data_IF_461709592743
#
_entry.id   IF_461709592743
#
_cell.length_a   1.000
_cell.length_b   1.000
_cell.length_c   1.000
_cell.angle_alpha   90.00
_cell.angle_beta   90.00
_cell.angle_gamma   90.00
#
_symmetry.space_group_name_H-M   'P 1'
#
loop_
_entity.id
_entity.type
_entity.pdbx_description
1 polymer ?
#
# COMPACT_ATOMS: atom_id res chain seq x y z
N UNK A 1 -20.12 -2.93 -1.12
CA UNK A 1 -19.17 -2.71 -0.23
C UNK A 1 -19.29 -1.30 0.23
N UNK A 2 -18.80 -1.37 1.45
CA UNK A 2 -18.79 0.48 1.38
C UNK A 2 -17.77 1.07 0.95
N UNK A 3 -17.63 1.66 -0.16
CA UNK A 3 -16.74 2.65 -1.13
C UNK A 3 -15.97 3.99 0.05
N UNK A 4 -16.34 4.08 1.07
CA UNK A 4 -16.58 5.39 2.38
C UNK A 4 -15.79 4.87 3.05
N UNK A 5 -15.85 3.51 3.15
CA UNK A 5 -14.78 2.69 4.26
C UNK A 5 -12.93 3.28 4.47
N UNK A 6 -12.77 3.73 5.30
CA UNK A 6 -11.13 3.71 5.97
C UNK A 6 -10.41 4.97 4.31
N UNK A 7 -9.79 4.61 3.93
CA UNK A 7 -9.15 5.08 2.99
C UNK A 7 -9.39 4.10 1.07
N UNK A 8 -10.42 3.35 1.46
CA UNK A 8 -11.31 2.79 0.12
C UNK A 8 -11.07 3.99 -1.08
N UNK A 9 -11.30 5.12 -0.70
CA UNK A 9 -11.57 6.15 -1.62
C UNK A 9 -10.15 6.11 -2.37
N UNK A 10 -8.82 6.61 -1.34
CA UNK A 10 -7.82 6.69 -1.51
C UNK A 10 -6.63 6.15 -2.57
N UNK A 11 -7.24 4.59 -2.30
CA UNK A 11 -7.25 3.45 -2.60
C UNK A 11 -7.45 3.25 -4.28
N UNK A 12 -8.92 3.64 -4.39
CA UNK A 12 -9.64 3.39 -6.11
C UNK A 12 -8.84 4.57 -6.53
N UNK A 13 -8.96 6.04 -5.80
CA UNK A 13 -7.86 6.78 -6.64
C UNK A 13 -6.20 6.71 -7.36
N UNK A 14 -5.23 6.09 -6.41
CA UNK A 14 -4.36 5.58 -7.04
C UNK A 14 -4.58 4.24 -7.86
N UNK A 15 -5.35 3.51 -7.50
CA UNK A 15 -5.84 2.64 -8.71
C UNK A 15 -5.61 3.13 -10.38
N UNK A 16 -7.12 4.25 -10.18
CA UNK A 16 -6.98 5.00 -11.59
C UNK A 16 -6.09 5.90 -12.10
N UNK A 17 -5.34 6.46 -11.27
CA UNK A 17 -3.54 7.14 -11.69
C UNK A 17 -3.04 6.14 -12.08
N UNK A 18 -2.87 5.18 -12.06
CA UNK A 18 -2.29 3.91 -12.75
C UNK A 18 -2.80 3.50 -13.51
N UNK A 19 -4.06 3.63 -13.77
CA UNK A 19 -4.66 3.19 -14.72
C UNK A 19 -5.28 1.55 -15.02
N UNK A 20 -4.89 1.01 -13.67
CA UNK A 20 -5.98 -0.58 -13.43
C UNK A 20 -6.87 -0.58 -14.27
N UNK A 21 -7.16 -1.55 -14.54
CA UNK A 21 -8.59 -2.09 -14.80
C UNK A 21 -9.56 -2.42 -13.39
N UNK A 22 -11.24 -1.87 -13.69
CA UNK A 22 -11.88 -2.07 -12.39
C UNK A 22 -11.45 -3.45 -11.93
N UNK A 23 -12.10 -4.89 -12.82
CA UNK A 23 -11.69 -6.20 -12.05
C UNK A 23 -9.83 -5.63 -11.04
N UNK A 24 -9.09 -5.38 -11.93
CA UNK A 24 -7.73 -4.99 -11.19
C UNK A 24 -8.00 -4.39 -9.67
N UNK A 25 -8.40 -3.28 -9.86
CA UNK A 25 -8.27 -2.50 -8.55
C UNK A 25 -9.75 -2.86 -7.58
N UNK A 26 -10.74 -3.74 -7.96
CA UNK A 26 -11.57 -4.37 -7.00
C UNK A 26 -10.79 -5.63 -6.17
N UNK A 27 -9.63 -6.19 -6.90
CA UNK A 27 -9.11 -7.17 -6.09
C UNK A 27 -8.18 -6.48 -5.60
N UNK A 28 -7.67 -4.89 -5.81
CA UNK A 28 -6.53 -4.44 -4.66
C UNK A 28 -7.17 -4.43 -3.57
N UNK A 29 -8.61 -3.66 -3.59
CA UNK A 29 -9.65 -3.62 -2.54
C UNK A 29 -9.60 -4.59 -1.47
N UNK A 30 -9.97 -5.60 -2.37
CA UNK A 30 -9.98 -6.88 -1.25
C UNK A 30 -9.35 -7.20 -0.69
N UNK A 31 -7.91 -7.31 -1.51
CA UNK A 31 -6.77 -7.64 -0.67
C UNK A 31 -6.50 -6.41 0.72
N UNK A 32 -6.40 -4.88 1.03
CA UNK A 32 -6.55 -4.02 1.62
C UNK A 32 -7.53 -4.44 2.64
N UNK A 33 -8.69 -4.51 1.94
CA UNK A 33 -9.95 -5.00 3.25
C UNK A 33 -9.31 -5.99 3.94
N UNK A 34 -9.15 -7.57 3.61
CA UNK A 34 -8.67 -8.52 4.13
C UNK A 34 -7.31 -8.58 5.18
N UNK A 35 -6.35 -7.66 4.73
CA UNK A 35 -5.17 -7.73 5.47
C UNK A 35 -5.10 -6.98 6.44
N UNK A 36 -5.95 -5.67 6.52
CA UNK A 36 -6.23 -4.64 7.43
C UNK A 36 -7.24 -5.28 8.72
N UNK A 37 -7.71 -6.16 8.36
CA UNK A 37 -9.01 -6.48 9.18
C UNK A 37 -10.07 -5.46 9.00
N UNK A 38 -10.54 -5.43 7.54
CA UNK A 38 -11.48 -5.11 7.51
C UNK A 38 -11.89 -3.47 7.86
N UNK A 39 -10.43 -2.34 8.54
CA UNK A 39 -10.31 -1.17 8.69
C UNK A 39 -9.94 -0.29 7.27
N UNK A 40 -9.48 -0.68 6.02
CA UNK A 40 -9.43 -0.27 5.44
C UNK A 40 -7.85 1.09 5.64
N UNK A 41 -7.44 0.79 6.67
CA UNK A 41 -6.45 1.62 7.39
C UNK A 41 -5.33 0.68 7.39
N UNK A 42 -4.12 1.79 6.97
CA UNK A 42 -2.35 0.82 7.65
C UNK A 42 -2.83 0.43 8.45
N UNK A 43 -2.25 -0.98 8.94
CA UNK A 43 -1.63 -1.29 10.23
C UNK A 43 -0.67 -1.96 10.25
N UNK A 44 -0.14 -2.06 11.48
CA UNK A 44 0.80 -2.59 12.21
C UNK A 44 0.38 -4.06 12.74
N UNK A 45 1.88 -4.62 12.51
CA UNK A 45 1.59 -6.34 12.90
C UNK A 45 0.92 -6.28 14.35
N UNK A 46 -0.15 -7.28 14.92
CA UNK A 46 -0.56 -7.23 15.94
C UNK A 46 0.18 -7.84 16.83
N UNK A 47 0.48 -7.35 18.26
CA UNK A 47 1.29 -7.72 19.22
C UNK A 47 1.72 -6.51 20.08
N UNK A 48 2.11 -7.12 21.39
CA UNK A 48 3.19 -6.12 22.24
C UNK A 48 4.20 -6.02 21.58
N UNK A 49 4.94 -4.65 22.25
CA UNK A 49 6.53 -4.86 21.69
C UNK A 49 6.73 -5.63 22.21
N UNK A 50 7.52 -6.41 23.52
CA UNK A 50 8.14 -7.54 23.75
C UNK A 50 7.89 -8.43 22.68
N UNK A 51 6.70 -9.13 22.08
CA UNK A 51 6.38 -9.69 21.08
C UNK A 51 7.13 -9.19 20.18
N UNK A 52 7.32 -8.55 19.62
CA UNK A 52 7.17 -8.17 18.44
C UNK A 52 8.86 -7.97 18.49
N UNK A 53 9.39 -7.53 19.73
CA UNK A 53 11.08 -7.83 19.52
C UNK A 53 11.74 -8.83 19.44
N UNK A 54 11.18 -9.94 19.67
CA UNK A 54 11.09 -11.43 19.65
C UNK A 54 11.26 -11.39 18.08
N UNK A 55 10.45 -10.83 17.18
CA UNK A 55 10.88 -11.42 15.94
C UNK A 55 11.84 -11.38 14.97
N UNK A 56 12.47 -12.51 14.31
CA UNK A 56 13.83 -12.24 13.72
C UNK A 56 13.94 -11.33 12.40
N UNK A 57 12.88 -10.41 12.14
CA UNK A 57 12.80 -9.55 11.64
C UNK A 57 12.64 -7.58 12.40
N UNK A 58 12.69 -7.99 13.32
CA UNK A 58 12.40 -6.70 14.18
C UNK A 58 13.37 -5.99 13.49
N UNK A 59 13.38 -4.27 13.37
CA UNK A 59 12.14 -3.99 13.98
C UNK A 59 11.24 -3.60 12.70
N UNK A 60 11.34 -4.52 11.67
CA UNK A 60 11.11 -4.10 10.79
C UNK A 60 9.96 -5.51 10.27
N UNK A 61 8.78 -4.93 11.12
CA UNK A 61 7.31 -6.00 11.51
C UNK A 61 6.16 -5.70 10.47
N UNK A 62 5.47 -6.39 10.01
CA UNK A 62 4.62 -6.12 9.30
C UNK A 62 3.65 -4.87 9.14
N UNK A 63 3.50 -4.13 8.43
CA UNK A 63 3.19 -2.62 8.26
C UNK A 63 2.32 -2.02 7.06
N UNK A 64 1.33 -1.62 7.23
CA UNK A 64 0.92 -0.91 5.52
C UNK A 64 -0.58 -2.00 5.74
N UNK A 65 -0.95 -1.86 4.01
CA UNK A 65 -2.25 -2.55 3.81
C UNK A 65 -1.95 -3.98 3.34
N UNK A 66 -0.61 -4.56 3.10
CA UNK A 66 -0.14 -5.62 2.61
C UNK A 66 0.49 -6.30 3.66
N UNK A 67 0.82 -5.60 5.34
CA UNK A 67 1.59 -6.34 5.71
C UNK A 67 3.44 -6.73 5.46
N UNK A 68 3.88 -5.47 5.03
CA UNK A 68 5.35 -5.77 4.38
C UNK A 68 6.27 -5.83 5.86
N UNK A 69 7.19 -6.91 5.53
CA UNK A 69 8.01 -7.65 6.80
C UNK A 69 9.14 -7.89 5.96
N UNK A 70 10.57 -7.85 7.38
CA UNK A 70 11.67 -7.94 6.77
C UNK A 70 12.18 -6.45 6.23
N UNK A 71 13.69 -6.43 6.75
CA UNK A 71 14.44 -5.05 6.11
C UNK A 71 14.79 -4.70 4.64
N UNK A 72 15.15 -6.13 4.48
CA UNK A 72 14.94 -6.12 2.69
C UNK A 72 14.00 -5.46 1.32
N UNK A 73 13.09 -5.61 2.02
CA UNK A 73 11.39 -5.34 1.88
C UNK A 73 11.51 -4.05 1.73
N UNK A 74 11.23 -3.36 2.92
CA UNK A 74 11.66 -2.22 3.61
C UNK A 74 12.53 -1.08 2.15
N UNK A 75 13.92 -1.55 2.24
CA UNK A 75 14.88 -1.10 1.28
C UNK A 75 14.24 -1.52 -0.33
N UNK A 76 13.57 -2.29 -0.42
CA UNK A 76 13.24 -2.45 -1.82
C UNK A 76 11.96 -1.37 -2.13
N UNK A 77 10.93 -1.25 -1.52
CA UNK A 77 10.32 -0.80 -1.68
C UNK A 77 10.43 0.98 -1.36
N UNK A 78 11.83 1.67 -0.47
CA UNK A 78 12.31 2.51 -0.45
C UNK A 78 13.00 2.95 -1.47
N UNK A 79 13.90 2.07 -2.39
CA UNK A 79 14.47 2.63 -3.57
C UNK A 79 13.04 2.95 -4.42
N UNK A 80 12.29 2.16 -4.49
CA UNK A 80 10.51 2.47 -5.74
C UNK A 80 10.30 3.91 -5.27
N UNK A 81 10.43 4.31 -4.10
CA UNK A 81 9.39 5.51 -3.80
C UNK A 81 10.65 6.64 -3.81
N UNK A 82 12.20 6.01 -3.34
CA UNK A 82 12.96 7.09 -3.25
C UNK A 82 12.61 7.86 -1.85
N UNK A 83 12.68 7.01 -0.60
CA UNK A 83 11.66 7.11 0.85
C UNK A 83 12.91 5.92 1.63
N UNK A 84 13.68 6.12 2.71
CA UNK A 84 14.45 5.74 4.00
C UNK A 84 13.43 5.14 4.28
N UNK A 85 12.34 3.94 4.37
CA UNK A 85 11.68 3.18 5.16
C UNK A 85 12.64 2.41 6.05
N UNK A 86 13.94 2.41 5.99
CA UNK A 86 14.50 1.45 6.93
C UNK A 86 14.95 2.44 8.21
N UNK A 87 15.12 3.74 7.79
CA UNK A 87 15.33 4.58 8.90
C UNK A 87 14.29 4.86 9.82
N UNK A 88 13.30 5.01 8.70
CA UNK A 88 11.59 5.60 9.23
C UNK A 88 10.48 4.47 9.18
N UNK A 89 10.65 3.39 9.69
CA UNK A 89 9.73 2.29 9.37
C UNK A 89 8.06 2.84 9.74
N UNK A 90 7.97 2.98 10.01
CA UNK A 90 6.28 3.77 10.69
C UNK A 90 5.97 4.86 9.49
N UNK A 91 6.55 5.00 8.26
CA UNK A 91 6.08 5.64 7.20
C UNK A 91 4.83 4.74 6.36
N UNK A 92 5.20 3.77 6.69
CA UNK A 92 4.30 2.40 6.01
C UNK A 92 3.15 2.60 6.91
N UNK A 93 2.91 2.77 8.10
CA UNK A 93 1.75 3.18 8.26
C UNK A 93 0.82 4.88 7.84
N UNK A 94 1.44 5.16 6.94
CA UNK A 94 0.89 6.83 6.42
C UNK A 94 0.09 5.88 5.13
N UNK A 95 -0.92 6.28 4.73
CA UNK A 95 -1.50 6.58 3.67
C UNK A 95 -0.90 6.93 2.43
N UNK A 96 -0.20 7.79 2.30
CA UNK A 96 0.40 8.35 1.55
C UNK A 96 1.63 7.65 0.59
N UNK A 97 1.94 6.78 1.35
CA UNK A 97 3.45 5.61 0.76
C UNK A 97 2.67 4.53 0.94
N UNK A 98 1.89 3.98 1.47
CA UNK A 98 1.26 2.53 1.85
C UNK A 98 0.38 1.71 0.64
N UNK A 99 -0.31 3.45 0.27
CA UNK A 99 -0.96 2.98 -1.11
C UNK A 99 -0.50 3.10 -2.26
N UNK A 100 0.33 3.72 -2.65
CA UNK A 100 1.50 3.20 -3.67
C UNK A 100 2.30 2.16 -4.02
N UNK A 101 2.46 1.77 -2.36
CA UNK A 101 3.40 0.21 -2.02
C UNK A 101 2.22 -0.90 -2.83
N UNK A 102 0.86 -0.85 -1.91
CA UNK A 102 -0.32 -2.13 -2.69
C UNK A 102 -0.21 -2.09 -4.14
N UNK A 103 -1.08 -0.75 -4.48
CA UNK A 103 -1.32 -0.57 -5.55
C UNK A 103 0.21 -0.60 -6.97
N UNK A 104 1.12 -0.12 -6.63
CA UNK A 104 2.15 -0.61 -7.56
C UNK A 104 2.76 -1.74 -7.56
N UNK A 105 3.02 -1.95 -6.17
CA UNK A 105 3.21 -3.37 -5.89
C UNK A 105 2.65 -4.76 -6.25
N UNK A 106 1.14 -4.83 -5.82
CA UNK A 106 0.12 -5.37 -6.85
C UNK A 106 0.46 -5.54 -8.58
N UNK A 107 0.43 -4.84 -8.91
CA UNK A 107 0.39 -4.22 -10.80
C UNK A 107 2.11 -4.56 -11.14
N UNK A 108 2.97 -4.58 -10.51
CA UNK A 108 4.46 -4.72 -11.07
C UNK A 108 5.24 -6.18 -10.19
N UNK A 109 4.29 -6.44 -9.38
CA UNK A 109 4.53 -7.71 -8.47
C UNK A 109 5.60 -7.78 -7.96
N UNK A 110 5.79 -6.85 -7.11
CA UNK A 110 6.94 -6.52 -5.86
C UNK A 110 7.08 -8.01 -4.98
N UNK A 111 6.24 -8.37 -4.72
CA UNK A 111 5.86 -9.22 -3.46
C UNK A 111 6.54 -10.68 -3.69
N UNK A 112 5.64 -11.23 -4.60
CA UNK A 112 5.92 -12.50 -4.76
C UNK A 112 6.81 -13.06 -6.17
N UNK A 113 6.51 -14.31 -6.42
CA UNK A 113 7.08 -14.89 -8.26
C UNK A 113 7.24 -16.46 -7.65
N UNK A 114 6.99 -16.82 -8.97
CA UNK A 114 7.83 -19.05 -8.87
C UNK A 114 8.13 -18.60 -10.22
N UNK A 115 8.63 -19.99 -10.46
CA UNK A 115 9.63 -20.07 -11.75
C UNK A 115 8.94 -19.49 -13.00
N UNK A 116 8.29 -19.07 -12.94
CA UNK A 116 7.09 -18.54 -14.34
C UNK A 116 7.13 -16.91 -14.22
N UNK A 117 7.49 -16.56 -13.07
CA UNK A 117 7.70 -14.76 -13.21
C UNK A 117 7.19 -14.52 -11.87
N UNK A 118 7.31 -12.97 -11.30
CA UNK A 118 6.48 -12.37 -10.76
C UNK A 118 4.90 -12.69 -10.71
N UNK A 119 4.53 -12.58 -9.68
CA UNK A 119 3.20 -12.73 -9.27
C UNK A 119 2.35 -10.93 -9.32
N UNK A 120 1.54 -10.70 -10.60
CA UNK A 120 0.81 -9.80 -10.87
C UNK A 120 -0.25 -9.36 -11.43
N UNK A 121 -0.97 -8.28 -10.88
CA UNK A 121 -2.16 -8.40 -11.33
C UNK A 121 -2.55 -8.70 -12.80
N UNK A 122 -1.66 -8.22 -13.54
CA UNK A 122 -2.05 -8.41 -15.17
C UNK A 122 -1.57 -10.08 -15.38
N UNK A 123 -0.81 -10.75 -14.57
CA UNK A 123 -1.00 -12.05 -14.97
C UNK A 123 -2.03 -12.81 -14.89
N UNK A 124 -3.04 -12.27 -13.93
CA UNK A 124 -3.85 -13.10 -13.50
C UNK A 124 -5.23 -12.40 -13.82
N UNK A 125 -5.46 -10.77 -13.61
CA UNK A 125 -6.98 -9.91 -14.34
C UNK A 125 -6.45 -9.37 -15.39
N UNK A 126 -6.96 -9.70 -16.50
CA UNK A 126 -7.24 -9.20 -17.88
C UNK A 126 -8.49 -8.08 -18.26
N UNK A 127 -8.98 -8.00 -19.07
CA UNK A 127 -9.87 -7.32 -19.76
C UNK A 127 -11.09 -8.47 -20.05
N UNK A 128 -10.43 -9.88 -20.71
CA UNK A 128 -11.52 -10.87 -20.72
C UNK A 128 -11.60 -11.72 -19.44
N UNK A 129 -10.39 -11.80 -18.53
CA UNK A 129 -10.39 -12.62 -17.50
C UNK A 129 -10.12 -11.96 -16.06
N UNK A 130 -11.26 -12.71 -14.68
CA UNK A 130 -10.54 -12.31 -13.64
C UNK A 130 -10.47 -13.03 -12.94
N UNK A 131 -9.07 -13.88 -12.99
CA UNK A 131 -8.59 -14.71 -12.02
C UNK A 131 -8.11 -14.45 -10.30
N UNK A 132 -9.75 -14.32 -9.90
CA UNK A 132 -9.25 -13.53 -8.26
C UNK A 132 -9.16 -14.35 -7.53
N UNK A 133 -9.43 -15.66 -7.66
CA UNK A 133 -8.81 -16.52 -6.61
C UNK A 133 -7.18 -16.87 -6.97
N UNK A 134 -6.78 -16.86 -8.03
CA UNK A 134 -5.15 -17.50 -8.17
C UNK A 134 -4.42 -15.85 -8.32
N UNK A 135 -4.83 -14.85 -8.32
CA UNK A 135 -4.33 -13.50 -7.44
C UNK A 135 -3.91 -13.60 -6.50
N UNK A 136 -4.74 -14.52 -5.43
CA UNK A 136 -3.93 -14.48 -3.91
C UNK A 136 -2.47 -14.29 -3.98
N UNK A 137 -1.63 -15.27 -4.78
CA UNK A 137 -0.45 -15.57 -5.00
C UNK A 137 0.62 -13.91 -5.12
N UNK A 138 -0.06 -12.68 -5.61
CA UNK A 138 0.30 -11.99 -5.22
C UNK A 138 0.83 -11.17 -4.32
N UNK A 139 0.72 -12.04 -2.83
CA UNK A 139 0.22 -11.37 -1.87
C UNK A 139 0.96 -12.52 -0.49
N UNK A 140 0.34 -14.01 -0.68
CA UNK A 140 0.55 -15.12 0.35
C UNK A 140 0.04 -16.32 -0.22
N UNK A 141 0.30 -16.45 -1.05
CA UNK A 141 0.39 -17.55 -1.45
C UNK A 141 -0.74 -17.95 -2.21
N UNK A 142 -1.72 -18.83 -1.86
CA UNK A 142 -2.89 -19.24 -1.84
C UNK A 142 -3.98 -19.30 -0.66
N UNK A 143 -3.64 -18.99 0.65
CA UNK A 143 -4.31 -18.96 1.47
C UNK A 143 -5.50 -17.62 1.60
N UNK A 144 -6.89 -18.46 1.77
CA UNK A 144 -8.39 -17.43 1.73
C UNK A 144 -8.59 -17.04 0.48
N UNK A 145 -7.91 -17.47 -0.42
CA UNK A 145 -8.07 -17.26 -2.10
C UNK A 145 -9.15 -17.14 -2.41
N UNK A 146 -10.26 -18.28 -2.15
CA UNK A 146 -11.93 -18.14 -2.00
C UNK A 146 -12.30 -17.03 -1.55
N UNK A 147 -12.21 -16.79 -0.24
CA UNK A 147 -12.96 -15.62 0.38
C UNK A 147 -12.83 -14.04 0.48
N UNK A 148 -11.33 -14.16 -0.48
CA UNK A 148 -10.73 -12.43 -1.33
C UNK A 148 -11.45 -12.57 -2.01
N UNK A 149 -11.38 -13.59 -3.33
CA UNK A 149 -11.70 -13.33 -4.59
C UNK A 149 -13.13 -13.21 -4.49
N UNK A 150 -14.24 -13.44 -3.16
CA UNK A 150 -15.60 -13.47 -3.04
C UNK A 150 -15.65 -11.95 -2.87
N UNK A 151 -14.50 -11.11 -1.80
CA UNK A 151 -14.66 -9.85 -1.59
C UNK A 151 -14.61 -9.01 -2.99
N UNK A 152 -13.64 -9.48 -3.59
CA UNK A 152 -13.35 -9.08 -4.69
C UNK A 152 -14.50 -8.46 -6.20
N UNK A 153 -15.55 -9.68 -5.92
CA UNK A 153 -16.49 -9.50 -6.39
C UNK A 153 -17.53 -8.61 -5.95
N UNK A 154 -17.62 -8.97 -5.17
CA UNK A 154 -18.30 -7.56 -4.03
C UNK A 154 -17.94 -6.35 -4.48
N UNK A 155 -16.52 -6.00 -4.59
CA UNK A 155 -16.26 -4.35 -4.85
C UNK A 155 -15.99 -3.92 -6.28
N UNK A 156 -15.86 -5.21 -7.08
CA UNK A 156 -16.43 -5.03 -8.97
C UNK A 156 -17.51 -4.35 -9.33
N UNK A 157 -18.94 -5.40 -8.69
CA UNK A 157 -19.86 -4.82 -8.63
C UNK A 157 -20.07 -3.08 -7.96
N UNK A 158 -19.41 -3.11 -6.95
CA UNK A 158 -19.39 -1.56 -6.07
C UNK A 158 -18.44 -0.45 -7.39
N UNK A 159 -17.78 -0.82 -7.50
CA UNK A 159 -17.16 -0.13 -8.69
C UNK A 159 -17.63 -0.17 -10.00
N UNK A 160 -18.01 -1.06 -10.50
CA UNK A 160 -19.19 -0.97 -11.50
C UNK A 160 -20.11 -0.01 -11.20
N UNK A 161 -21.23 0.04 -10.23
CA UNK A 161 -22.09 1.19 -9.85
C UNK A 161 -21.31 2.33 -9.43
N UNK A 162 -20.36 2.47 -9.20
CA UNK A 162 -19.61 3.77 -9.29
C UNK A 162 -19.25 4.16 -10.44
N UNK A 163 -19.45 3.54 -11.48
CA UNK A 163 -19.16 4.45 -12.85
C UNK A 163 -17.26 4.44 -13.19
N UNK A 164 -16.20 3.30 -12.05
CA UNK A 164 -15.15 3.31 -12.57
C UNK A 164 -14.69 2.98 -13.61
N UNK A 165 -13.80 3.64 -14.58
CA UNK A 165 -13.14 3.75 -15.37
C UNK A 165 -14.13 3.71 -16.96
N UNK A 166 -15.30 4.40 -16.65
CA UNK A 166 -16.04 5.14 -17.58
C UNK A 166 -15.69 6.67 -18.06
N UNK A 167 -14.72 6.94 -19.08
CA UNK A 167 -14.80 8.20 -19.77
C UNK A 167 -15.65 9.37 -19.14
N UNK A 168 -15.54 10.19 -18.22
CA UNK A 168 -16.35 11.19 -18.32
C UNK A 168 -16.89 11.27 -16.87
N UNK A 169 -16.39 10.97 -15.83
CA UNK A 169 -16.93 10.80 -14.31
C UNK A 169 -16.49 11.49 -13.73
N UNK A 170 -17.31 12.98 -12.66
CA UNK A 170 -16.54 13.60 -12.34
C UNK A 170 -15.06 13.36 -11.55
N UNK A 171 -13.76 14.02 -11.36
CA UNK A 171 -12.77 13.63 -11.11
C UNK A 171 -12.95 14.84 -9.51
N UNK A 172 -13.95 13.88 -8.44
CA UNK A 172 -13.49 14.56 -7.23
C UNK A 172 -12.87 13.26 -6.42
N UNK A 173 -12.04 12.94 -6.51
CA UNK A 173 -10.99 12.31 -5.64
C UNK A 173 -10.07 12.86 -5.17
N UNK A 174 -9.72 13.38 -3.78
CA UNK A 174 -8.50 13.77 -3.48
C UNK A 174 -7.62 13.34 -4.18
N UNK A 175 -6.81 13.69 -5.21
CA UNK A 175 -5.44 13.90 -5.34
C UNK A 175 -4.57 14.51 -4.41
N UNK A 176 -4.32 14.06 -3.28
CA UNK A 176 -3.03 14.13 -2.77
C UNK A 176 -1.71 13.95 -3.61
N UNK A 177 -1.36 14.58 -4.23
CA UNK A 177 0.12 14.90 -4.95
C UNK A 177 1.27 13.93 -4.27
N UNK A 178 1.54 12.79 -5.07
CA UNK A 178 2.73 12.42 -5.02
C UNK A 178 4.07 13.36 -4.79
N UNK A 179 4.00 14.43 -4.22
CA UNK A 179 5.30 15.59 -3.49
C UNK A 179 5.88 14.68 -3.39
N UNK A 180 7.09 14.21 -4.68
CA UNK A 180 8.46 13.76 -3.85
C UNK A 180 9.08 14.18 -2.47
N UNK A 181 8.98 13.54 -1.44
CA UNK A 181 9.27 14.85 -0.27
C UNK A 181 10.38 15.62 -0.24
N UNK A 182 9.84 16.81 -0.30
CA UNK A 182 11.14 17.45 -0.03
C UNK A 182 12.65 16.83 0.17
N UNK A 183 13.86 16.34 0.12
CA UNK A 183 14.91 15.81 1.45
C UNK A 183 15.52 17.34 1.83
N UNK A 184 14.89 18.17 1.10
CA UNK A 184 15.53 19.72 1.74
C UNK A 184 15.35 20.11 3.18
N UNK A 185 13.51 19.63 3.00
CA UNK A 185 12.90 20.02 3.96
C UNK A 185 12.59 19.39 5.11
N UNK A 186 13.24 18.06 5.16
CA UNK A 186 13.55 17.20 6.13
C UNK A 186 14.72 17.63 7.36
N UNK A 187 16.00 17.73 6.28
CA UNK A 187 17.08 18.32 6.52
C UNK A 187 17.48 19.79 7.06
N UNK A 188 16.74 20.36 6.27
CA UNK A 188 16.20 21.70 7.20
C UNK A 188 15.78 22.02 9.18
N UNK A 189 15.13 20.60 8.83
CA UNK A 189 14.27 20.88 10.23
C UNK A 189 15.33 19.97 10.88
N UNK A 190 15.92 19.37 10.98
CA UNK A 190 17.28 18.81 11.77
C UNK A 190 18.40 19.36 11.70
N UNK A 191 18.59 20.49 10.82
CA UNK A 191 19.49 21.46 11.02
C UNK A 191 19.20 22.77 11.88
N UNK A 192 18.06 23.14 11.78
CA UNK A 192 17.49 24.31 12.90
C UNK A 192 17.56 23.96 14.08
N UNK A 193 17.57 22.63 14.62
CA UNK A 193 17.42 22.04 15.43
C UNK A 193 18.45 21.39 16.82
N UNK A 194 19.35 21.85 15.86
CA UNK A 194 20.86 20.90 16.59
C UNK A 194 21.89 22.98 16.59
N UNK A 195 21.55 23.33 15.47
CA UNK A 195 22.49 24.84 15.83
C UNK A 195 21.98 25.76 16.08
N UNK A 196 20.45 25.79 16.52
CA UNK A 196 20.28 27.00 17.45
C UNK A 196 19.95 27.29 18.54
N UNK A 197 20.57 26.59 18.84
CA UNK A 197 21.72 26.94 20.29
C UNK A 197 23.04 27.25 21.07
N UNK A 198 23.15 28.22 20.08
CA UNK A 198 24.62 28.72 21.09
C UNK A 198 24.45 30.58 20.56
N UNK A 199 23.57 31.20 20.90
CA UNK A 199 24.18 32.71 21.79
C UNK A 199 23.19 33.57 22.46
N UNK A 200 23.09 33.54 23.17
CA UNK A 200 22.99 34.80 24.59
C UNK A 200 23.05 34.37 26.03
N UNK A 201 24.16 34.33 26.52
CA UNK A 201 24.68 34.99 27.64
C UNK A 201 26.24 35.17 27.38
N UNK A 202 26.75 36.23 27.35
CA UNK A 202 27.60 36.73 27.83
C UNK A 202 27.34 38.41 27.99
N UNK A 203 27.08 38.54 29.69
CA UNK A 203 27.44 39.98 30.36
C UNK A 203 27.46 39.43 31.93
#
# INVERSE_FOLDING_TARGET
>A
MNLDLGDTRLIIAECAQRGLLRNQAAYVLATAYWETARTMKPVREYGGEKYLKGKKYWPYVGMGYVQLTWRENYEKVGKKLGVDFVANPRLLLKPEYAAPILVAGMKDGWFAGDKAGRHSLGRYITLQKSDFTSARRIINGTDKAASIAAIARDYDASLKALGYGVVGAPATLPTTPHTKPNLWALLAAWFQRWFGRTQKDVK
#
